data_IF_267235028273
#
_entry.id   IF_267235028273
#
_cell.length_a   1.000
_cell.length_b   1.000
_cell.length_c   1.000
_cell.angle_alpha   90.00
_cell.angle_beta   90.00
_cell.angle_gamma   90.00
#
_symmetry.space_group_name_H-M   'P 1'
#
loop_
_entity.id
_entity.type
_entity.pdbx_description
1 polymer ?
#
# COMPACT_ATOMS: atom_id res chain seq x y z
N UNK A 1 16.05 -21.60 -48.68
CA UNK A 1 15.12 -21.76 -47.22
C UNK A 1 15.67 -20.92 -45.74
N UNK A 2 14.67 -19.69 -45.97
CA UNK A 2 15.17 -18.96 -44.84
C UNK A 2 15.06 -19.85 -43.68
N UNK A 3 16.21 -19.89 -42.00
CA UNK A 3 15.67 -20.01 -40.48
C UNK A 3 14.12 -20.28 -40.33
N UNK A 4 13.78 -20.79 -39.61
CA UNK A 4 12.53 -20.32 -38.86
C UNK A 4 12.90 -19.49 -37.65
N UNK A 5 12.10 -18.49 -37.92
CA UNK A 5 12.40 -17.69 -36.90
C UNK A 5 11.92 -18.07 -35.16
N UNK A 6 12.77 -17.77 -33.96
CA UNK A 6 12.30 -18.14 -32.75
C UNK A 6 10.91 -17.68 -32.08
N UNK A 7 10.37 -18.97 -31.45
CA UNK A 7 9.51 -18.40 -30.89
C UNK A 7 9.54 -17.06 -30.40
N UNK A 8 8.63 -15.90 -29.72
CA UNK A 8 8.44 -15.00 -29.11
C UNK A 8 8.40 -15.67 -27.63
N UNK A 9 9.48 -14.60 -26.85
CA UNK A 9 9.19 -15.23 -25.52
C UNK A 9 7.61 -14.53 -25.14
N UNK A 10 7.13 -14.98 -23.97
CA UNK A 10 5.97 -14.45 -23.56
C UNK A 10 6.07 -13.37 -22.86
N UNK A 11 4.84 -12.58 -23.32
CA UNK A 11 4.48 -11.48 -22.38
C UNK A 11 4.70 -11.16 -20.84
N UNK A 12 5.98 -10.61 -20.23
CA UNK A 12 5.94 -10.48 -19.07
C UNK A 12 4.38 -10.39 -18.21
N UNK A 13 4.56 -10.53 -16.96
CA UNK A 13 3.35 -10.61 -16.22
C UNK A 13 3.18 -9.56 -15.88
N UNK A 14 1.91 -8.57 -16.57
CA UNK A 14 1.95 -7.45 -16.10
C UNK A 14 1.39 -7.29 -14.60
N UNK A 15 2.62 -7.47 -13.76
CA UNK A 15 2.23 -7.34 -12.06
C UNK A 15 1.54 -5.92 -11.66
N UNK A 16 0.66 -6.30 -10.53
CA UNK A 16 -0.12 -4.90 -9.69
C UNK A 16 0.70 -4.28 -9.15
N UNK A 17 0.15 -2.86 -9.21
CA UNK A 17 0.55 -1.95 -8.81
C UNK A 17 0.46 -1.86 -7.26
N UNK A 18 1.84 -1.66 -6.61
CA UNK A 18 1.85 -1.96 -5.25
C UNK A 18 1.93 -0.58 -4.17
N UNK A 19 1.22 0.02 -3.46
CA UNK A 19 1.23 1.18 -2.65
C UNK A 19 1.56 1.06 -1.27
N UNK A 20 2.65 1.65 -0.58
CA UNK A 20 2.88 1.97 0.72
C UNK A 20 2.61 2.91 1.04
N UNK A 21 0.89 2.55 2.38
CA UNK A 21 0.28 3.51 3.33
C UNK A 21 0.91 2.98 4.32
N UNK A 22 0.50 3.96 5.21
CA UNK A 22 0.83 4.14 6.65
C UNK A 22 -0.08 4.57 7.28
N UNK A 23 -1.08 4.11 8.46
CA UNK A 23 -1.74 4.49 9.28
C UNK A 23 -1.96 3.84 11.15
N UNK A 24 -2.22 4.92 11.21
CA UNK A 24 -2.64 4.65 13.05
C UNK A 24 -4.21 4.97 13.14
N UNK A 25 -4.62 3.78 13.68
CA UNK A 25 -5.77 3.38 13.99
C UNK A 25 -6.72 3.54 15.41
N UNK A 26 -7.53 3.81 15.64
CA UNK A 26 -9.18 3.02 15.94
C UNK A 26 -10.29 3.51 15.23
N UNK A 27 -10.90 2.41 15.50
CA UNK A 27 -12.10 2.32 14.86
C UNK A 27 -12.47 2.90 13.65
N UNK A 28 -12.64 2.91 11.97
CA UNK A 28 -12.61 3.83 11.30
C UNK A 28 -13.94 3.42 10.38
N UNK A 29 -14.25 4.77 9.47
CA UNK A 29 -14.93 4.71 8.45
C UNK A 29 -14.24 6.13 7.74
N UNK A 30 -14.00 5.36 6.01
CA UNK A 30 -12.94 6.44 5.12
C UNK A 30 -12.79 7.56 5.12
N UNK A 31 -11.79 8.21 5.49
CA UNK A 31 -11.51 9.65 5.37
C UNK A 31 -10.11 9.48 3.95
N UNK A 32 -10.87 10.73 3.27
CA UNK A 32 -9.65 11.73 2.34
C UNK A 32 -8.65 11.97 2.37
N UNK A 33 -7.89 11.89 2.17
CA UNK A 33 -6.19 12.40 2.38
C UNK A 33 -6.60 14.48 1.72
N UNK A 34 -6.53 14.82 2.92
CA UNK A 34 -6.80 16.14 2.95
C UNK A 34 -5.28 17.25 2.33
N UNK A 35 -4.26 16.63 3.49
CA UNK A 35 -2.84 17.19 3.23
C UNK A 35 -1.92 16.37 2.52
N UNK A 36 -1.26 17.24 1.73
CA UNK A 36 0.30 16.68 1.43
C UNK A 36 1.22 17.21 1.51
N UNK A 37 2.67 16.72 2.62
CA UNK A 37 3.48 17.07 2.76
C UNK A 37 4.59 18.22 1.47
N UNK A 38 4.58 19.43 2.30
CA UNK A 38 5.57 20.06 1.55
C UNK A 38 6.68 20.28 1.34
N UNK A 39 7.21 18.98 2.42
CA UNK A 39 8.89 18.58 2.04
C UNK A 39 8.77 17.26 1.33
N UNK A 40 9.81 16.80 0.70
CA UNK A 40 9.57 15.40 0.24
C UNK A 40 10.26 14.07 1.03
N UNK A 41 9.70 13.41 0.93
CA UNK A 41 10.34 12.22 1.55
C UNK A 41 11.50 11.20 1.34
N UNK A 42 12.71 11.23 1.53
CA UNK A 42 13.46 10.18 1.32
C UNK A 42 13.67 8.55 1.39
N UNK A 43 13.44 8.43 0.41
CA UNK A 43 13.09 6.74 0.03
C UNK A 43 14.19 6.23 -0.38
N UNK A 44 15.30 5.45 0.47
CA UNK A 44 16.34 4.71 -0.53
C UNK A 44 16.07 3.83 -1.77
N UNK A 45 16.51 3.75 -3.03
CA UNK A 45 16.13 3.32 -4.00
C UNK A 45 14.81 4.35 -4.79
N UNK A 46 14.88 5.22 -4.35
CA UNK A 46 13.10 5.90 -4.78
C UNK A 46 13.76 7.47 -5.26
N UNK A 47 13.19 7.73 -6.31
CA UNK A 47 13.60 9.08 -6.80
C UNK A 47 12.08 9.83 -6.54
N UNK A 48 12.55 11.26 -5.38
CA UNK A 48 11.46 11.93 -5.37
C UNK A 48 9.95 11.82 -4.24
N UNK A 49 10.30 11.12 -3.34
CA UNK A 49 8.55 10.69 -2.73
C UNK A 49 7.88 12.31 -1.98
N UNK A 50 6.54 11.94 -1.56
CA UNK A 50 6.04 12.92 -0.54
C UNK A 50 4.87 11.78 0.39
N UNK A 51 5.09 12.33 1.30
CA UNK A 51 3.84 11.98 2.64
C UNK A 51 2.14 12.37 1.80
N UNK A 52 1.63 11.93 1.38
CA UNK A 52 0.41 12.48 1.10
C UNK A 52 -0.98 11.85 2.14
N UNK A 53 -1.41 12.46 3.27
CA UNK A 53 -2.42 12.38 3.99
C UNK A 53 -2.14 13.22 5.21
N UNK A 54 -3.05 12.67 6.09
CA UNK A 54 -3.64 13.66 7.03
C UNK A 54 -3.39 13.34 8.40
N UNK A 55 -2.48 14.09 9.77
CA UNK A 55 -1.86 14.12 10.57
C UNK A 55 -0.48 13.34 10.82
N UNK A 56 0.02 13.22 9.42
CA UNK A 56 1.64 13.29 9.30
C UNK A 56 2.73 14.25 8.51
N UNK A 57 3.45 14.93 9.45
CA UNK A 57 4.78 15.23 8.79
C UNK A 57 6.12 14.39 8.33
N UNK A 58 6.04 15.02 7.51
CA UNK A 58 7.81 14.79 6.90
C UNK A 58 8.87 15.67 7.54
N UNK A 59 9.70 14.85 8.41
CA UNK A 59 10.80 15.57 9.38
C UNK A 59 11.73 16.34 8.51
N UNK A 60 12.45 17.33 9.50
CA UNK A 60 13.42 18.18 8.51
C UNK A 60 14.80 17.21 7.93
N UNK A 61 14.69 16.30 8.44
CA UNK A 61 16.08 15.31 8.14
C UNK A 61 15.62 14.36 7.06
N UNK A 62 14.07 14.37 6.22
CA UNK A 62 13.37 13.88 5.61
C UNK A 62 13.33 12.06 5.15
N UNK A 63 14.20 11.49 5.83
CA UNK A 63 13.99 10.61 5.94
C UNK A 63 13.00 9.61 6.49
N UNK A 64 11.78 10.21 8.05
CA UNK A 64 11.15 9.93 8.98
C UNK A 64 9.89 10.90 8.19
N UNK A 65 8.91 10.15 9.20
CA UNK A 65 7.33 11.15 8.81
C UNK A 65 7.02 10.71 10.69
N UNK A 66 6.54 11.51 11.26
CA UNK A 66 6.41 11.63 12.55
C UNK A 66 4.29 11.71 12.21
N UNK A 67 3.88 10.78 12.40
CA UNK A 67 2.80 10.84 12.72
C UNK A 67 1.91 11.33 14.48
N UNK A 68 0.95 11.95 14.26
CA UNK A 68 0.09 12.43 14.91
C UNK A 68 -1.10 11.17 15.33
N UNK A 69 -1.27 10.85 16.97
CA UNK A 69 -2.60 9.81 16.87
C UNK A 69 -3.84 9.91 16.09
N UNK A 70 -4.47 8.98 15.66
CA UNK A 70 -5.35 9.12 14.13
C UNK A 70 -4.90 9.45 12.77
N UNK A 71 -3.28 9.79 12.57
CA UNK A 71 -3.03 10.26 11.72
C UNK A 71 -2.61 8.77 10.59
N UNK A 72 -2.84 9.79 9.74
CA UNK A 72 -3.38 8.36 8.13
C UNK A 72 -2.18 9.12 6.71
N UNK A 73 -1.60 8.03 5.90
CA UNK A 73 -1.30 8.57 4.78
C UNK A 73 -0.74 7.69 3.59
N UNK A 74 -0.58 7.87 2.78
CA UNK A 74 0.30 7.27 1.83
C UNK A 74 1.60 8.26 1.24
N UNK A 75 2.42 7.31 0.43
CA UNK A 75 3.70 7.37 -0.14
C UNK A 75 3.31 7.63 -1.52
N UNK A 76 3.25 9.20 -2.14
CA UNK A 76 3.34 9.44 -3.54
C UNK A 76 4.60 9.95 -3.98
N UNK A 77 4.27 10.08 -5.18
CA UNK A 77 5.35 10.44 -5.85
C UNK A 77 5.60 12.24 -6.73
N UNK A 78 4.26 12.80 -6.51
CA UNK A 78 4.10 14.37 -6.37
C UNK A 78 3.02 14.68 -5.59
N UNK A 79 3.11 16.01 -5.07
CA UNK A 79 1.60 16.88 -4.23
C UNK A 79 0.94 17.33 -4.52
N UNK A 80 0.23 17.09 -6.35
CA UNK A 80 -0.06 18.42 -7.09
C UNK A 80 -1.74 18.16 -6.87
N UNK A 81 -2.81 18.99 -6.59
CA UNK A 81 -4.07 18.38 -6.64
C UNK A 81 -5.10 17.72 -7.84
N UNK A 82 -4.50 17.69 -8.70
CA UNK A 82 -4.93 17.13 -9.58
C UNK A 82 -4.21 15.40 -9.84
N UNK A 83 -3.54 15.48 -8.92
CA UNK A 83 -2.89 14.39 -9.01
C UNK A 83 -2.34 13.02 -7.96
N UNK A 84 -2.73 14.06 -6.49
CA UNK A 84 -3.66 13.07 -5.75
C UNK A 84 -4.28 11.61 -5.95
N UNK A 85 -4.78 11.35 -7.02
CA UNK A 85 -5.91 10.56 -7.54
C UNK A 85 -4.93 9.01 -8.21
N UNK A 86 -3.16 9.62 -8.52
CA UNK A 86 -2.31 9.26 -9.42
C UNK A 86 -0.94 8.49 -8.97
N UNK A 87 -0.60 9.32 -7.92
CA UNK A 87 0.72 9.36 -7.71
C UNK A 87 1.21 8.52 -6.94
N UNK A 88 0.70 7.21 -6.72
CA UNK A 88 1.23 5.92 -6.37
C UNK A 88 2.69 5.74 -6.87
N UNK A 89 3.58 5.24 -6.11
CA UNK A 89 4.60 5.35 -6.12
C UNK A 89 4.75 3.48 -6.15
N UNK A 90 4.98 2.89 -7.77
CA UNK A 90 5.08 1.57 -8.11
C UNK A 90 6.10 0.33 -7.64
N UNK A 91 5.43 -0.25 -6.85
CA UNK A 91 6.50 -1.15 -5.81
C UNK A 91 6.56 -2.30 -6.57
N UNK A 92 7.61 -2.90 -6.38
CA UNK A 92 7.57 -4.84 -7.24
C UNK A 92 8.33 -5.57 -5.80
N UNK A 93 7.86 -5.78 -4.81
CA UNK A 93 8.29 -6.61 -3.43
C UNK A 93 8.72 -7.55 -3.68
N UNK A 94 8.39 -8.72 -4.67
CA UNK A 94 8.72 -9.94 -5.13
C UNK A 94 10.30 -10.22 -5.26
N UNK A 95 10.97 -10.62 -4.34
CA UNK A 95 12.54 -10.72 -4.65
C UNK A 95 13.70 -9.31 -3.82
N UNK A 96 12.91 -8.50 -3.51
CA UNK A 96 13.10 -7.15 -3.06
C UNK A 96 13.24 -7.18 -1.28
N UNK A 97 14.00 -6.14 -1.08
CA UNK A 97 14.05 -6.26 0.85
C UNK A 97 13.26 -4.54 1.19
N UNK A 98 12.54 -4.36 2.17
CA UNK A 98 11.85 -3.38 2.21
C UNK A 98 12.41 -3.04 3.62
N UNK A 99 13.23 -2.46 4.00
CA UNK A 99 13.82 -2.20 5.46
C UNK A 99 13.19 -0.73 5.96
N UNK A 100 12.52 -0.41 7.14
CA UNK A 100 12.47 0.74 7.50
C UNK A 100 12.51 0.53 8.93
N UNK A 101 12.52 1.64 9.68
CA UNK A 101 12.90 1.86 11.58
C UNK A 101 11.22 2.51 12.01
N UNK A 102 11.00 2.10 12.74
CA UNK A 102 9.92 2.58 13.97
C UNK A 102 9.61 2.49 15.15
N UNK A 103 9.80 3.71 16.12
CA UNK A 103 9.47 4.04 16.79
C UNK A 103 7.93 4.02 17.62
N UNK A 104 8.14 2.98 18.01
CA UNK A 104 6.80 2.81 19.02
C UNK A 104 6.18 2.95 20.30
N UNK A 105 7.46 4.08 21.12
CA UNK A 105 7.25 3.86 22.33
C UNK A 105 6.10 4.49 22.94
N UNK A 106 5.09 5.39 22.15
CA UNK A 106 3.88 6.29 22.27
C UNK A 106 2.99 5.25 21.78
N UNK A 107 3.13 4.13 21.22
CA UNK A 107 1.93 3.53 20.63
C UNK A 107 1.10 2.44 21.68
N UNK A 108 0.38 2.55 22.69
CA UNK A 108 0.09 2.26 23.46
C UNK A 108 -1.23 0.89 23.00
N UNK A 109 -1.79 0.45 24.29
CA UNK A 109 -2.73 -0.84 23.97
C UNK A 109 -3.95 -0.08 23.33
N UNK A 110 -4.85 -0.57 22.59
CA UNK A 110 -5.82 -0.27 22.23
C UNK A 110 -5.39 0.70 20.43
N UNK A 111 -4.43 1.32 20.73
CA UNK A 111 -3.70 1.72 19.37
C UNK A 111 -2.64 0.38 18.19
N UNK A 112 -2.73 1.08 17.01
CA UNK A 112 -1.93 0.21 16.40
C UNK A 112 -1.48 1.52 15.44
N UNK A 113 -0.03 0.83 15.06
CA UNK A 113 0.68 1.86 14.15
C UNK A 113 0.83 0.84 13.19
N UNK A 114 0.32 1.06 11.57
CA UNK A 114 0.26 0.33 10.25
C UNK A 114 1.38 0.77 9.26
N UNK A 115 1.99 -0.48 8.76
CA UNK A 115 2.99 0.18 7.38
C UNK A 115 2.18 -0.99 6.73
N UNK A 116 1.68 -0.73 5.62
CA UNK A 116 1.14 -1.57 4.33
C UNK A 116 1.04 -0.99 2.98
N UNK A 117 1.36 -2.60 2.46
CA UNK A 117 1.37 -2.36 0.73
C UNK A 117 -0.25 -2.81 0.10
N UNK A 118 -0.47 -2.30 -0.71
CA UNK A 118 -1.96 -2.35 -1.05
C UNK A 118 -1.95 -2.30 -3.00
N UNK A 119 -1.96 -3.42 -3.47
CA UNK A 119 -2.31 -3.62 -4.90
C UNK A 119 -3.35 -2.66 -5.69
N UNK A 120 -3.20 -1.83 -5.81
CA UNK A 120 -4.24 -1.06 -6.71
C UNK A 120 -4.69 -1.01 -8.12
N UNK A 121 -5.25 -0.92 -8.36
CA UNK A 121 -6.14 -0.31 -9.85
C UNK A 121 -6.19 0.81 -10.39
N UNK A 122 -5.95 1.69 -11.03
CA UNK A 122 -6.77 2.74 -11.48
C UNK A 122 -6.18 4.26 -10.03
N UNK A 123 -7.15 5.02 -10.39
CA UNK A 123 -7.50 6.15 -9.66
C UNK A 123 -9.12 6.08 -7.99
N UNK A 124 -8.52 4.84 -7.79
CA UNK A 124 -9.99 4.70 -6.49
C UNK A 124 -8.91 5.45 -5.62
N UNK A 125 -9.52 6.07 -4.16
CA UNK A 125 -9.12 6.67 -3.16
C UNK A 125 -8.77 5.71 -1.81
N UNK A 126 -8.74 4.97 -1.41
CA UNK A 126 -8.49 4.31 -0.85
C UNK A 126 -9.17 2.64 -1.32
N UNK A 127 -7.91 1.73 -0.73
CA UNK A 127 -8.12 0.32 -0.98
C UNK A 127 -7.60 -1.11 -0.36
N UNK A 128 -8.71 -1.33 0.35
CA UNK A 128 -8.34 -2.26 1.09
C UNK A 128 -8.76 -3.82 1.31
N UNK A 129 -8.05 -4.91 2.09
CA UNK A 129 -8.88 -6.03 2.14
C UNK A 129 -9.87 -6.34 3.18
N UNK A 130 -10.63 -5.18 3.40
CA UNK A 130 -11.42 -5.04 4.78
C UNK A 130 -12.73 -4.86 4.14
N UNK A 131 -12.72 -3.84 2.81
CA UNK A 131 -13.91 -3.28 2.42
C UNK A 131 -14.63 -2.10 3.01
N UNK A 132 -13.39 -1.32 3.13
CA UNK A 132 -13.78 0.33 3.84
C UNK A 132 -13.71 1.28 2.41
N UNK A 133 -13.46 0.41 1.26
CA UNK A 133 -13.42 0.74 0.00
C UNK A 133 -13.49 0.26 -1.22
N UNK A 134 -12.75 0.72 -2.20
CA UNK A 134 -12.23 -0.63 -3.36
C UNK A 134 -11.61 -2.12 -2.85
N UNK A 135 -11.97 -3.05 -2.85
CA UNK A 135 -11.54 -4.26 -2.87
C UNK A 135 -9.99 -4.55 -3.27
N UNK A 136 -9.11 -4.83 -2.62
CA UNK A 136 -7.82 -5.13 -3.28
C UNK A 136 -6.45 -5.97 -2.58
N UNK A 137 -5.91 -6.26 -2.98
CA UNK A 137 -5.00 -7.18 -2.20
C UNK A 137 -3.45 -6.83 -1.34
N UNK A 138 -3.52 -7.03 -0.44
CA UNK A 138 -2.73 -6.03 0.70
C UNK A 138 -1.39 -6.88 1.43
N UNK A 139 -0.75 -6.35 2.07
CA UNK A 139 0.23 -7.04 2.74
C UNK A 139 0.87 -6.26 3.61
N UNK A 140 0.12 -6.10 5.19
CA UNK A 140 0.45 -5.61 6.18
C UNK A 140 1.64 -5.90 6.48
N UNK A 141 2.77 -5.01 6.07
CA UNK A 141 4.14 -5.22 6.57
C UNK A 141 4.15 -5.16 8.16
N UNK A 142 3.86 -4.61 9.23
CA UNK A 142 3.82 -4.31 10.21
C UNK A 142 2.23 -3.28 10.62
N UNK A 143 0.94 -4.44 11.92
CA UNK A 143 0.98 -3.85 12.41
C UNK A 143 0.92 -4.10 13.75
N UNK A 144 1.33 -3.16 14.33
CA UNK A 144 1.92 -3.00 15.76
C UNK A 144 1.60 -1.66 17.02
N UNK A 145 2.36 -2.05 18.03
CA UNK A 145 2.02 -1.54 18.91
C UNK A 145 3.34 -1.36 20.03
N UNK A 146 3.70 -1.07 21.19
CA UNK A 146 4.47 -1.09 21.99
C UNK A 146 4.65 -2.55 23.14
N UNK A 147 3.78 -3.43 22.36
CA UNK A 147 3.47 -4.79 23.10
C UNK A 147 3.14 -6.04 21.87
N UNK A 148 2.91 -5.60 20.98
CA UNK A 148 2.84 -6.77 19.84
C UNK A 148 2.77 -6.40 18.57
N UNK A 149 3.56 -7.22 17.62
CA UNK A 149 3.10 -6.98 16.50
C UNK A 149 3.07 -8.55 15.65
N UNK A 150 1.91 -7.87 14.46
CA UNK A 150 2.35 -8.55 13.27
C UNK A 150 2.19 -7.85 12.23
N UNK A 151 2.49 -9.27 11.08
CA UNK A 151 2.24 -9.28 9.73
C UNK A 151 1.93 -9.96 9.10
N UNK A 152 0.65 -9.07 8.18
CA UNK A 152 -0.60 -10.61 7.46
C UNK A 152 -0.86 -9.97 6.22
N UNK A 153 -0.47 -11.07 5.33
CA UNK A 153 -0.60 -11.31 4.05
C UNK A 153 -2.51 -11.26 4.21
N UNK A 154 -2.99 -10.41 2.79
CA UNK A 154 -4.39 -10.61 2.84
C UNK A 154 -4.44 -10.50 0.88
N UNK A 155 -4.98 -11.99 0.66
CA UNK A 155 -5.07 -12.33 -0.59
C UNK A 155 -6.55 -11.95 -1.04
N UNK A 156 -6.29 -11.12 -2.61
CA UNK A 156 -7.96 -10.96 -3.03
C UNK A 156 -8.11 -12.15 -4.27
N UNK A 157 -9.32 -12.39 -4.80
CA UNK A 157 -9.53 -13.40 -5.77
C UNK A 157 -10.79 -12.59 -6.42
N UNK A 158 -10.33 -12.14 -8.02
CA UNK A 158 -11.99 -11.96 -8.45
C UNK A 158 -12.96 -13.24 -8.77
N UNK A 159 -14.09 -12.74 -8.26
CA UNK A 159 -15.19 -13.88 -9.06
C UNK A 159 -15.75 -13.98 -10.11
N UNK A 160 -16.10 -14.62 -10.77
CA UNK A 160 -16.53 -14.85 -12.42
C UNK A 160 -15.94 -16.16 -13.02
N UNK A 161 -16.77 -16.79 -13.63
CA UNK A 161 -16.40 -18.33 -14.40
C UNK A 161 -15.72 -17.67 -15.55
N UNK A 162 -15.04 -18.40 -15.73
CA UNK A 162 -14.52 -18.58 -17.54
C UNK A 162 -13.40 -17.34 -17.60
N UNK A 163 -11.97 -18.10 -17.42
CA UNK A 163 -11.07 -18.17 -18.08
C UNK A 163 -11.04 -16.92 -19.12
N UNK A 164 -10.82 -15.52 -18.73
CA UNK A 164 -10.29 -14.89 -20.68
C UNK A 164 -9.01 -13.67 -19.91
N UNK A 165 -7.60 -14.49 -20.00
CA UNK A 165 -6.59 -12.85 -19.93
C UNK A 165 -6.82 -11.97 -20.27
N UNK A 166 -7.39 -10.97 -19.98
CA UNK A 166 -6.70 -9.31 -19.97
C UNK A 166 -6.51 -8.08 -18.97
N UNK A 167 -5.79 -8.43 -18.17
CA UNK A 167 -4.90 -7.26 -17.38
C UNK A 167 -5.80 -6.97 -15.78
N UNK A 168 -5.65 -6.91 -14.74
CA UNK A 168 -6.28 -7.15 -13.65
C UNK A 168 -6.46 -5.10 -13.55
N UNK A 169 -7.43 -4.79 -14.13
CA UNK A 169 -8.75 -3.61 -13.22
C UNK A 169 -9.36 -4.72 -12.30
N UNK A 170 -8.96 -4.79 -11.00
CA UNK A 170 -9.92 -4.97 -9.82
C UNK A 170 -11.23 -4.78 -9.97
N UNK A 171 -12.33 -5.44 -10.30
CA UNK A 171 -13.39 -4.93 -10.23
C UNK A 171 -14.30 -4.92 -9.04
N UNK A 172 -14.04 -3.75 -8.33
CA UNK A 172 -15.19 -3.47 -6.59
C UNK A 172 -16.37 -4.82 -6.81
N UNK A 173 -17.02 -4.68 -7.69
CA UNK A 173 -18.23 -5.68 -7.52
C UNK A 173 -17.77 -7.00 -7.77
N UNK A 174 -17.25 -7.58 -8.33
CA UNK A 174 -16.55 -9.22 -8.14
C UNK A 174 -15.49 -9.49 -7.20
N UNK A 175 -14.71 -8.26 -6.99
CA UNK A 175 -13.24 -8.76 -5.86
C UNK A 175 -13.96 -9.48 -4.44
N UNK A 176 -13.34 -10.65 -4.20
CA UNK A 176 -13.36 -10.96 -2.55
C UNK A 176 -12.13 -11.21 -2.08
N UNK A 177 -12.16 -10.58 -0.98
CA UNK A 177 -10.78 -10.54 -0.22
C UNK A 177 -10.70 -11.80 1.01
N UNK A 178 -9.84 -11.70 1.43
CA UNK A 178 -9.49 -12.82 3.00
C UNK A 178 -9.05 -11.46 4.20
N UNK A 179 -9.89 -11.10 4.59
CA UNK A 179 -10.03 -10.31 5.52
C UNK A 179 -9.28 -10.54 6.69
N UNK A 180 -8.86 -11.61 6.92
CA UNK A 180 -7.98 -11.83 8.54
C UNK A 180 -6.79 -12.06 7.38
N UNK A 181 -6.26 -13.04 6.57
CA UNK A 181 -5.26 -12.76 6.06
C UNK A 181 -4.18 -14.24 6.69
N UNK A 182 -3.24 -14.07 6.03
CA UNK A 182 -2.45 -15.75 7.31
C UNK A 182 -1.13 -14.56 8.08
N UNK A 183 -1.43 -14.20 8.89
CA UNK A 183 -1.33 -13.44 10.22
C UNK A 183 0.29 -14.23 10.61
N UNK A 184 1.58 -13.62 11.36
CA UNK A 184 2.70 -13.90 11.79
C UNK A 184 2.61 -13.20 12.62
N UNK A 185 3.00 -13.22 13.95
CA UNK A 185 3.15 -12.00 14.78
C UNK A 185 3.57 -12.49 16.35
N UNK A 186 3.95 -11.75 17.47
CA UNK A 186 4.69 -11.91 18.70
C UNK A 186 3.70 -11.17 19.35
N UNK A 187 2.90 -11.80 20.51
CA UNK A 187 2.48 -11.32 21.38
C UNK A 187 3.62 -10.80 22.81
#
# INVERSE_FOLDING_TARGET
>A
PRPPRPPRPPPAPRCGRWLLAMASWGSFCSARATGCSSRALEIGGMPGAFFAGEGGEVEPSKDAVRLRHEGFGTVAASCSAAEQDSLSLLFYPLGAMINFTVDLSKVGCGCNLEVRLTARAGRAVSCDADGGGTLCPEISLMEANNRAFQATPRRCRQGGAGEKRLAPAWRPQDTQCDAEGCGDGTQ
#
